data_IF_650448305086
#
_entry.id   IF_650448305086
#
_cell.length_a   1.000
_cell.length_b   1.000
_cell.length_c   1.000
_cell.angle_alpha   90.00
_cell.angle_beta   90.00
_cell.angle_gamma   90.00
#
_symmetry.space_group_name_H-M   'P 1'
#
loop_
_entity.id
_entity.type
_entity.pdbx_description
1 polymer ?
#
# COMPACT_ATOMS: atom_id res chain seq x y z
N UNK A 1 22.22 2.39 25.61
CA UNK A 1 22.10 3.24 25.48
C UNK A 1 23.29 3.42 25.46
N UNK A 2 24.50 3.42 24.93
CA UNK A 2 25.78 4.27 25.31
C UNK A 2 26.21 5.02 25.80
N UNK A 3 27.01 5.15 26.67
CA UNK A 3 27.14 5.63 27.69
C UNK A 3 28.41 6.94 26.66
N UNK A 4 27.83 8.33 26.76
CA UNK A 4 28.30 9.02 26.00
C UNK A 4 29.03 10.16 26.43
N UNK A 5 29.19 9.91 27.69
CA UNK A 5 29.32 11.18 28.96
C UNK A 5 30.58 11.55 29.18
N UNK A 6 31.69 10.82 28.57
CA UNK A 6 33.45 10.64 28.72
C UNK A 6 33.37 11.65 27.79
N UNK A 7 34.61 12.16 27.85
CA UNK A 7 34.93 13.71 26.86
C UNK A 7 36.22 13.05 26.07
N UNK A 8 35.67 11.85 24.99
CA UNK A 8 36.78 11.63 24.35
C UNK A 8 36.23 12.23 22.80
N UNK A 9 37.15 12.22 21.86
CA UNK A 9 36.70 12.29 20.64
C UNK A 9 36.25 11.78 19.91
N UNK A 10 34.75 11.68 19.51
CA UNK A 10 33.75 10.85 18.99
C UNK A 10 33.95 10.54 17.48
N UNK A 11 33.40 9.29 17.43
CA UNK A 11 33.75 8.66 15.93
C UNK A 11 32.66 9.37 14.74
N UNK A 12 33.31 9.40 13.73
CA UNK A 12 32.14 10.32 12.60
C UNK A 12 30.92 8.95 12.67
N UNK A 13 30.61 7.67 12.93
CA UNK A 13 29.57 7.16 13.48
C UNK A 13 29.01 7.25 14.60
N UNK A 14 29.39 7.43 15.33
CA UNK A 14 29.27 7.78 17.11
C UNK A 14 28.38 9.67 16.30
N UNK A 15 28.80 10.35 16.26
CA UNK A 15 28.48 11.86 15.41
C UNK A 15 27.11 11.61 14.84
N UNK A 16 27.29 10.53 14.04
CA UNK A 16 26.11 10.38 13.03
C UNK A 16 25.31 9.71 13.75
N UNK A 17 25.06 8.66 14.94
CA UNK A 17 24.06 8.03 15.66
C UNK A 17 23.83 8.77 16.69
N UNK A 18 24.22 10.12 16.89
CA UNK A 18 23.99 11.30 17.83
C UNK A 18 23.29 12.26 17.44
N UNK A 19 23.48 12.39 16.59
CA UNK A 19 22.07 13.57 15.40
C UNK A 19 20.69 12.67 14.66
N UNK A 20 21.12 11.71 15.20
CA UNK A 20 19.59 10.54 15.09
C UNK A 20 18.31 11.25 15.63
N UNK A 21 17.26 12.01 15.37
CA UNK A 21 16.09 12.03 16.01
C UNK A 21 15.47 10.76 16.66
N UNK A 22 15.71 9.50 15.85
CA UNK A 22 14.62 8.35 16.13
C UNK A 22 16.21 7.40 17.13
N UNK A 23 16.35 6.61 17.99
CA UNK A 23 17.82 5.40 18.03
C UNK A 23 17.29 3.96 18.19
N UNK A 24 15.45 4.16 17.60
CA UNK A 24 15.17 2.75 17.31
C UNK A 24 14.77 2.36 16.43
N UNK A 25 15.57 1.46 15.73
CA UNK A 25 15.83 1.25 14.48
C UNK A 25 14.30 0.52 13.48
N UNK A 26 13.64 0.12 14.61
CA UNK A 26 12.51 -0.83 14.54
C UNK A 26 11.49 0.27 14.60
N UNK A 27 11.26 1.69 15.41
CA UNK A 27 10.11 2.46 15.69
C UNK A 27 9.24 2.57 14.71
N UNK A 28 9.71 3.17 13.64
CA UNK A 28 9.26 3.32 11.63
C UNK A 28 8.02 1.68 11.91
N UNK A 29 8.28 0.91 12.27
CA UNK A 29 7.08 0.00 12.30
C UNK A 29 5.84 0.19 12.77
N UNK A 30 6.36 0.58 14.55
CA UNK A 30 5.30 0.99 15.49
C UNK A 30 4.59 2.02 14.72
N UNK A 31 5.01 2.77 14.41
CA UNK A 31 4.56 3.87 14.01
C UNK A 31 3.64 3.55 12.32
N UNK A 32 4.03 3.03 11.97
CA UNK A 32 3.92 2.41 10.62
C UNK A 32 2.22 1.20 10.72
N UNK A 33 2.45 0.86 11.66
CA UNK A 33 1.08 -0.23 12.61
C UNK A 33 0.08 0.76 13.28
N UNK A 34 0.40 1.65 14.17
CA UNK A 34 -0.65 2.31 14.13
C UNK A 34 -1.33 2.90 13.04
N UNK A 35 -0.42 4.19 12.12
CA UNK A 35 -1.18 4.38 11.28
C UNK A 35 -2.30 3.67 10.37
N UNK A 36 -1.48 2.59 10.12
CA UNK A 36 -2.86 1.27 9.51
C UNK A 36 -3.81 1.07 10.51
N UNK A 37 -3.59 0.91 11.36
CA UNK A 37 -5.25 0.74 12.59
C UNK A 37 -5.72 1.33 12.47
N UNK A 38 -5.19 3.03 12.87
CA UNK A 38 -6.05 4.13 12.70
C UNK A 38 -7.06 4.36 11.37
N UNK A 39 -6.58 4.15 9.96
CA UNK A 39 -7.07 3.84 9.07
C UNK A 39 -7.95 2.74 9.01
N UNK A 40 -7.60 1.28 8.88
CA UNK A 40 -8.12 0.25 9.38
C UNK A 40 -9.57 0.54 10.76
N UNK A 41 -9.86 1.52 11.28
CA UNK A 41 -10.85 1.83 12.24
C UNK A 41 -11.59 3.10 11.43
N UNK A 42 -11.34 3.65 10.76
CA UNK A 42 -11.82 4.68 10.19
C UNK A 42 -11.35 6.02 10.39
N UNK A 43 -10.70 6.08 10.93
CA UNK A 43 -10.07 7.32 11.58
C UNK A 43 -9.14 7.96 10.76
N UNK A 44 -9.42 8.09 9.65
CA UNK A 44 -8.52 8.77 8.50
C UNK A 44 -7.40 9.82 8.91
N UNK A 45 -8.09 10.86 9.23
CA UNK A 45 -7.67 12.41 9.97
C UNK A 45 -6.26 12.16 10.34
N UNK A 46 -6.92 11.24 11.73
CA UNK A 46 -5.35 10.58 12.82
C UNK A 46 -4.69 9.86 12.22
N UNK A 47 -4.77 8.92 11.12
CA UNK A 47 -3.96 8.09 10.45
C UNK A 47 -3.32 8.87 9.16
N UNK A 48 -3.78 10.10 8.66
CA UNK A 48 -3.25 10.59 7.65
C UNK A 48 -1.99 11.75 8.41
N UNK A 49 -2.49 12.37 9.87
CA UNK A 49 -1.50 12.86 10.46
C UNK A 49 -0.36 12.01 11.16
N UNK A 50 -0.63 10.79 11.26
CA UNK A 50 0.41 9.86 11.47
C UNK A 50 1.55 9.39 10.64
N UNK A 51 0.93 9.27 9.37
CA UNK A 51 1.95 9.26 8.13
C UNK A 51 2.76 10.64 7.53
N UNK A 52 1.60 11.53 7.67
CA UNK A 52 2.72 12.73 7.36
C UNK A 52 3.71 13.45 8.17
N UNK A 53 3.74 12.58 9.88
CA UNK A 53 4.52 12.70 10.68
C UNK A 53 5.58 11.65 10.54
N UNK A 54 5.62 10.66 10.13
CA UNK A 54 6.17 9.81 9.86
C UNK A 54 7.30 10.42 8.74
N UNK A 55 6.63 10.87 7.98
CA UNK A 55 7.30 11.18 6.24
C UNK A 55 8.52 12.54 6.76
N UNK A 56 8.19 13.05 7.92
CA UNK A 56 8.92 14.46 8.16
C UNK A 56 10.04 13.72 8.77
N UNK A 57 9.69 12.56 9.78
CA UNK A 57 10.64 11.94 11.33
C UNK A 57 11.62 11.35 10.12
N UNK A 58 11.21 10.33 9.14
CA UNK A 58 11.93 9.60 7.78
C UNK A 58 12.07 10.05 6.71
N UNK A 59 12.26 11.59 6.46
CA UNK A 59 12.90 12.41 5.52
C UNK A 59 13.57 11.71 4.93
N UNK A 60 15.45 11.24 5.33
CA UNK A 60 16.23 10.71 4.92
C UNK A 60 16.30 9.02 4.37
N UNK A 61 15.23 8.28 4.70
CA UNK A 61 14.77 7.05 4.63
C UNK A 61 14.13 7.11 3.75
N UNK A 62 14.55 6.67 2.17
CA UNK A 62 13.24 6.79 1.23
C UNK A 62 12.39 5.67 1.33
N UNK A 63 12.48 4.31 1.32
CA UNK A 63 11.97 3.27 1.82
C UNK A 63 11.01 3.14 2.84
N UNK A 64 10.78 4.03 3.98
CA UNK A 64 10.18 4.10 4.79
C UNK A 64 8.99 5.62 4.60
N UNK A 65 9.84 6.71 4.20
CA UNK A 65 9.40 7.60 3.89
C UNK A 65 7.95 7.48 2.66
N UNK A 66 8.84 6.77 1.75
CA UNK A 66 7.48 6.42 0.49
C UNK A 66 6.75 5.38 0.97
N UNK A 67 6.42 4.63 1.96
CA UNK A 67 5.45 4.07 2.04
C UNK A 67 4.67 4.59 3.10
N UNK A 68 4.75 5.65 4.18
CA UNK A 68 3.74 6.26 4.76
C UNK A 68 3.51 6.97 3.07
N UNK A 69 4.01 7.55 2.61
CA UNK A 69 3.37 8.80 1.63
C UNK A 69 2.07 7.72 0.92
N UNK A 70 2.40 6.66 0.36
CA UNK A 70 1.19 5.49 0.01
C UNK A 70 0.11 5.22 0.75
N UNK A 71 0.79 5.32 1.99
CA UNK A 71 -0.58 5.35 3.24
C UNK A 71 -1.17 6.66 3.16
N UNK A 72 -0.46 7.53 2.88
CA UNK A 72 -1.26 8.93 3.37
C UNK A 72 -2.14 9.30 2.12
N UNK A 73 -1.69 9.13 0.63
CA UNK A 73 -2.69 9.07 -0.36
C UNK A 73 -4.02 7.66 -0.42
N UNK A 74 -4.08 7.48 0.54
CA UNK A 74 -4.77 5.94 0.49
C UNK A 74 -5.83 6.06 1.50
N UNK A 75 -5.70 7.41 2.82
CA UNK A 75 -6.18 8.33 3.39
C UNK A 75 -7.11 9.14 2.65
N UNK A 76 -6.41 9.94 1.68
CA UNK A 76 -7.15 10.88 1.08
C UNK A 76 -8.12 9.94 0.53
N UNK A 77 -7.98 9.03 -0.49
CA UNK A 77 -8.87 8.59 -1.25
C UNK A 77 -10.20 7.95 -0.72
N UNK A 78 -9.90 7.33 0.73
CA UNK A 78 -11.05 7.09 1.09
C UNK A 78 -11.77 7.95 1.95
N UNK A 79 -11.20 9.50 2.04
CA UNK A 79 -12.28 10.55 2.31
C UNK A 79 -12.86 11.35 1.00
N UNK A 80 -12.34 10.52 -0.61
CA UNK A 80 -12.60 11.83 -1.10
C UNK A 80 -11.89 12.37 -2.21
N UNK A 81 -10.59 12.42 -1.23
CA UNK A 81 -9.44 13.82 -1.88
C UNK A 81 -8.68 13.30 -2.77
N UNK A 82 -9.71 13.41 -3.86
CA UNK A 82 -8.89 12.52 -4.88
C UNK A 82 -7.76 13.64 -5.59
N UNK A 83 -7.97 14.73 -5.06
CA UNK A 83 -6.82 16.10 -5.55
C UNK A 83 -5.46 15.94 -4.98
N UNK A 84 -5.73 15.66 -3.62
CA UNK A 84 -4.63 15.67 -2.61
C UNK A 84 -3.90 14.69 -2.73
N UNK A 85 -4.70 13.04 -2.93
CA UNK A 85 -4.18 12.20 -3.42
C UNK A 85 -3.25 11.84 -4.58
N UNK A 86 -3.66 12.83 -5.90
CA UNK A 86 -3.13 12.64 -6.95
C UNK A 86 -1.84 13.56 -6.99
N UNK A 87 -1.59 14.76 -6.05
CA UNK A 87 -0.57 15.39 -5.65
C UNK A 87 0.38 14.12 -5.10
N UNK A 88 0.30 13.91 -4.33
CA UNK A 88 1.14 12.52 -3.55
C UNK A 88 1.35 11.83 -5.12
N UNK A 89 0.60 10.77 -5.53
CA UNK A 89 1.02 10.64 -6.43
C UNK A 89 1.46 10.64 -7.50
N UNK A 90 1.71 12.01 -8.12
CA UNK A 90 2.22 12.84 -9.19
C UNK A 90 3.94 12.91 -8.55
N UNK A 91 4.21 13.42 -7.27
CA UNK A 91 5.40 13.32 -6.74
C UNK A 91 6.09 12.20 -6.78
N UNK A 92 5.44 11.17 -6.06
CA UNK A 92 5.95 9.87 -6.28
C UNK A 92 6.32 9.31 -7.14
N UNK A 93 5.44 9.51 -8.30
CA UNK A 93 5.50 9.23 -9.79
C UNK A 93 7.00 9.76 -10.49
N UNK A 94 7.58 11.01 -10.16
CA UNK A 94 8.56 11.80 -10.66
C UNK A 94 9.93 10.92 -9.93
N UNK A 95 9.58 10.58 -8.60
CA UNK A 95 10.52 10.22 -7.53
C UNK A 95 10.83 8.59 -8.15
N UNK A 96 11.65 7.75 -8.44
CA UNK A 96 11.53 6.24 -8.55
C UNK A 96 11.15 5.78 -7.24
N UNK A 97 10.19 4.97 -7.28
CA UNK A 97 9.56 3.61 -6.01
C UNK A 97 10.61 2.83 -5.72
N UNK A 98 11.33 3.41 -4.09
CA UNK A 98 12.11 2.36 -3.67
C UNK A 98 11.35 0.98 -3.61
N UNK A 99 12.00 0.05 -4.23
CA UNK A 99 11.20 -1.94 -4.05
C UNK A 99 10.60 -1.93 -2.79
N UNK A 100 11.48 -1.59 -1.39
CA UNK A 100 10.53 -2.17 -0.85
C UNK A 100 9.12 -1.18 -0.74
N UNK A 101 8.71 -0.22 -1.13
CA UNK A 101 7.61 0.58 -1.10
C UNK A 101 6.58 0.29 -2.12
N UNK A 102 7.11 -0.74 -3.24
CA UNK A 102 6.47 -0.85 -4.41
C UNK A 102 5.13 -1.31 -4.17
N UNK A 103 5.48 -2.47 -3.25
CA UNK A 103 3.89 -3.32 -2.92
C UNK A 103 2.51 -2.18 -1.94
N UNK A 104 3.01 -1.39 -0.74
CA UNK A 104 2.03 0.03 -0.86
C UNK A 104 1.43 0.56 -2.05
N UNK A 105 2.50 0.85 -3.01
CA UNK A 105 2.18 1.67 -3.95
C UNK A 105 1.36 1.26 -5.03
N UNK A 106 1.69 0.04 -5.39
CA UNK A 106 0.55 -0.71 -6.36
C UNK A 106 -0.46 -0.79 -6.08
N UNK A 107 -1.35 -1.13 -4.47
CA UNK A 107 -2.20 -0.98 -3.81
C UNK A 107 -3.00 0.50 -4.12
N UNK A 108 -2.03 1.15 -3.44
CA UNK A 108 -2.07 2.97 -3.38
C UNK A 108 -3.14 3.20 -5.09
N UNK A 109 -2.38 3.02 -5.84
CA UNK A 109 -2.84 3.42 -7.21
C UNK A 109 -3.97 2.59 -7.81
N UNK A 110 -3.91 1.17 -6.81
CA UNK A 110 -4.97 0.63 -7.65
C UNK A 110 -6.71 1.40 -7.03
N UNK A 111 -6.28 1.64 -5.80
CA UNK A 111 -7.47 1.94 -5.07
C UNK A 111 -7.73 3.33 -5.22
N UNK A 112 -6.82 4.31 -5.87
CA UNK A 112 -6.98 5.50 -7.09
C UNK A 112 -7.79 5.32 -8.46
N UNK A 113 -6.91 4.83 -8.91
CA UNK A 113 -7.81 4.58 -9.94
C UNK A 113 -9.27 3.69 -10.05
N UNK A 114 -9.60 2.67 -9.24
CA UNK A 114 -10.91 2.60 -9.49
C UNK A 114 -11.87 3.85 -8.47
N UNK A 115 -11.51 4.54 -7.44
CA UNK A 115 -12.06 5.54 -7.28
C UNK A 115 -12.38 6.91 -8.32
N UNK A 116 -11.44 6.71 -9.60
CA UNK A 116 -11.07 7.81 -10.67
C UNK A 116 -12.04 7.09 -11.57
N UNK A 117 -12.66 5.85 -11.85
CA UNK A 117 -13.17 5.25 -12.72
C UNK A 117 -12.46 4.54 -13.78
N UNK A 118 -11.23 4.72 -13.55
CA UNK A 118 -10.03 4.66 -14.49
C UNK A 118 -9.55 2.52 -14.20
N UNK A 119 -10.69 1.87 -14.77
CA UNK A 119 -10.28 0.45 -14.32
C UNK A 119 -9.74 -0.44 -15.44
N UNK A 120 -8.91 0.31 -16.35
CA UNK A 120 -8.09 -0.10 -17.33
C UNK A 120 -6.66 0.03 -16.21
N UNK A 121 -6.37 1.39 -15.96
CA UNK A 121 -5.16 1.56 -15.14
C UNK A 121 -5.16 0.40 -13.55
N UNK A 122 -6.15 0.58 -12.99
CA UNK A 122 -6.66 -0.27 -11.92
C UNK A 122 -6.15 -1.79 -11.98
N UNK A 123 -6.82 -2.38 -13.39
CA UNK A 123 -6.84 -3.72 -13.67
C UNK A 123 -4.67 -3.84 -13.56
N UNK A 124 -4.23 -2.70 -14.46
CA UNK A 124 -2.54 -3.05 -14.62
C UNK A 124 -1.98 -3.00 -12.86
N UNK A 125 -2.42 -2.10 -12.29
CA UNK A 125 -1.67 -2.20 -11.30
C UNK A 125 -1.81 -3.47 -10.04
N UNK A 126 -3.17 -3.64 -9.96
CA UNK A 126 -3.83 -4.92 -9.44
C UNK A 126 -3.17 -6.24 -10.06
N UNK A 127 -3.22 -6.39 -11.01
CA UNK A 127 -1.64 -7.17 -11.62
C UNK A 127 -0.48 -7.44 -10.83
N UNK A 128 -0.02 -6.04 -10.83
CA UNK A 128 1.35 -5.87 -9.96
C UNK A 128 1.17 -6.34 -8.82
N UNK A 129 0.40 -6.22 -8.07
CA UNK A 129 0.01 -6.28 -6.95
C UNK A 129 -0.12 -7.82 -6.41
N UNK A 130 -0.97 -8.77 -7.21
CA UNK A 130 -1.34 -10.31 -7.06
C UNK A 130 -0.09 -11.10 -7.82
N UNK A 131 1.48 -10.89 -8.29
CA UNK A 131 2.31 -10.94 -8.69
C UNK A 131 3.00 -10.74 -7.45
N UNK A 132 3.56 -10.17 -6.32
CA UNK A 132 3.79 -10.04 -5.04
C UNK A 132 3.32 -10.72 -3.99
N UNK A 133 1.51 -10.59 -4.06
CA UNK A 133 1.01 -11.49 -2.71
C UNK A 133 1.33 -12.87 -2.85
N UNK A 134 1.96 -13.40 -1.47
CA UNK A 134 2.00 -14.67 -1.44
C UNK A 134 1.04 -14.99 -0.88
N UNK A 135 0.24 -14.34 0.19
CA UNK A 135 -1.15 -14.69 1.19
C UNK A 135 -1.98 -15.25 0.17
N UNK A 136 -2.63 -16.62 0.31
CA UNK A 136 -3.26 -17.11 -0.68
C UNK A 136 -4.81 -17.12 -0.51
N UNK A 137 -4.95 -16.59 1.03
CA UNK A 137 -6.43 -15.72 0.64
C UNK A 137 -6.61 -14.83 -0.09
N UNK A 138 -5.58 -13.67 0.90
CA UNK A 138 -5.00 -12.36 -0.17
C UNK A 138 -5.59 -12.38 -1.50
N UNK A 139 -4.50 -12.97 -2.10
CA UNK A 139 -3.91 -13.12 -3.48
C UNK A 139 -5.58 -13.53 -4.15
N UNK A 140 -6.87 -14.67 -3.89
CA UNK A 140 -7.75 -14.80 -4.12
C UNK A 140 -9.12 -13.70 -4.39
N UNK A 141 -8.89 -12.57 -3.40
CA UNK A 141 -9.35 -11.61 -3.20
C UNK A 141 -9.24 -11.05 -4.09
N UNK A 142 -7.49 -9.98 -4.34
CA UNK A 142 -7.09 -9.42 -5.75
C UNK A 142 -7.73 -10.31 -6.99
N UNK A 143 -7.72 -11.44 -6.94
CA UNK A 143 -8.34 -12.04 -8.47
C UNK A 143 -9.79 -12.32 -8.44
N UNK A 144 -10.29 -11.75 -7.40
CA UNK A 144 -12.04 -11.84 -7.73
C UNK A 144 -12.00 -10.01 -7.72
N UNK A 145 -11.72 -9.18 -6.93
CA UNK A 145 -11.53 -8.02 -7.58
C UNK A 145 -10.83 -7.36 -9.17
N UNK A 146 -9.93 -8.26 -10.16
CA UNK A 146 -9.64 -8.03 -10.65
C UNK A 146 -10.69 -8.40 -12.07
N UNK A 147 -11.19 -9.61 -11.64
CA UNK A 147 -12.37 -10.26 -12.76
C UNK A 147 -13.33 -9.10 -12.58
N UNK A 148 -13.91 -8.56 -11.60
CA UNK A 148 -15.02 -7.22 -11.19
C UNK A 148 -14.56 -6.23 -12.13
N UNK A 149 -12.99 -6.01 -12.12
CA UNK A 149 -12.70 -4.64 -12.82
C UNK A 149 -12.94 -5.21 -14.76
N UNK A 150 -12.44 -6.37 -15.03
CA UNK A 150 -12.12 -6.90 -16.28
C UNK A 150 -13.96 -6.60 -16.61
N UNK A 151 -15.31 -7.47 -15.99
CA UNK A 151 -16.72 -7.13 -16.11
C UNK A 151 -16.98 -5.75 -16.35
N UNK A 152 -16.55 -4.55 -15.56
CA UNK A 152 -16.25 -3.48 -15.64
C UNK A 152 -16.29 -2.24 -16.81
N UNK A 153 -15.40 -3.55 -17.89
CA UNK A 153 -14.27 -2.95 -18.72
C UNK A 153 -15.19 -3.75 -20.08
N UNK A 154 -16.65 -4.78 -19.80
CA UNK A 154 -16.93 -5.52 -20.62
C UNK A 154 -15.97 -6.56 -21.06
N UNK A 155 -14.81 -6.98 -20.72
CA UNK A 155 -13.68 -8.26 -21.02
C UNK A 155 -14.20 -9.64 -20.59
N UNK A 156 -14.94 -9.94 -21.38
CA UNK A 156 -15.72 -11.29 -20.25
C UNK A 156 -14.77 -12.39 -20.19
N UNK A 157 -13.95 -13.16 -21.21
CA UNK A 157 -12.88 -13.71 -21.17
C UNK A 157 -12.11 -13.65 -19.91
N UNK A 158 -11.59 -11.98 -19.92
CA UNK A 158 -9.97 -12.09 -19.04
C UNK A 158 -11.17 -11.98 -17.52
N UNK A 159 -12.32 -11.65 -17.11
CA UNK A 159 -13.26 -11.91 -16.56
C UNK A 159 -13.17 -13.40 -15.89
N UNK A 160 -13.53 -14.19 -16.90
CA UNK A 160 -13.53 -15.36 -16.70
C UNK A 160 -12.34 -16.02 -16.15
N UNK A 161 -11.31 -15.92 -16.91
CA UNK A 161 -10.17 -16.13 -16.50
C UNK A 161 -9.55 -15.85 -15.23
N UNK A 162 -10.12 -14.26 -14.36
CA UNK A 162 -9.72 -13.89 -13.39
C UNK A 162 -10.37 -14.65 -12.53
N UNK A 163 -11.74 -14.98 -12.29
CA UNK A 163 -12.21 -15.88 -11.14
C UNK A 163 -12.00 -17.36 -11.27
N UNK A 164 -11.49 -17.98 -12.35
CA UNK A 164 -10.82 -19.21 -12.44
C UNK A 164 -10.04 -19.29 -11.85
N UNK A 165 -8.98 -18.60 -11.37
CA UNK A 165 -7.75 -18.23 -10.81
C UNK A 165 -8.37 -18.30 -9.16
N UNK A 166 -9.16 -17.89 -9.01
CA UNK A 166 -9.68 -17.64 -7.48
C UNK A 166 -10.35 -18.84 -7.14
N UNK A 167 -10.77 -20.27 -7.83
CA UNK A 167 -11.12 -21.12 -7.61
C UNK A 167 -10.33 -22.11 -7.74
N UNK A 168 -8.85 -22.17 -8.79
CA UNK A 168 -7.57 -22.77 -8.04
C UNK A 168 -6.99 -22.36 -7.42
N UNK A 169 -7.19 -21.38 -6.08
CA UNK A 169 -6.37 -20.95 -5.09
C UNK A 169 -7.21 -21.63 -3.88
N UNK A 170 -8.24 -22.48 -3.91
CA UNK A 170 -8.58 -23.52 -3.07
C UNK A 170 -9.10 -22.29 -1.80
N UNK A 171 -10.01 -21.08 -1.57
CA UNK A 171 -10.39 -20.53 -0.97
C UNK A 171 -11.36 -20.56 -0.04
N UNK A 172 -11.65 -20.29 1.21
CA UNK A 172 -13.11 -20.79 1.68
C UNK A 172 -13.96 -20.52 1.15
N UNK A 173 -15.24 -21.70 1.78
CA UNK A 173 -16.59 -22.05 0.40
C UNK A 173 -16.87 -20.76 0.10
N UNK A 174 -17.48 -19.85 0.75
CA UNK A 174 -18.04 -18.58 0.19
C UNK A 174 -17.70 -17.44 -0.63
N UNK A 175 -16.33 -17.55 -1.23
CA UNK A 175 -15.16 -17.01 -1.48
C UNK A 175 -15.53 -17.82 -3.42
N UNK A 176 -15.30 -18.80 -2.93
CA UNK A 176 -15.05 -19.73 -4.19
C UNK A 176 -16.66 -20.04 -4.67
N UNK A 177 -17.43 -20.07 -4.35
CA UNK A 177 -18.54 -20.13 -4.43
C UNK A 177 -19.35 -19.05 -5.39
N UNK A 178 -19.09 -17.71 -4.78
CA UNK A 178 -19.09 -16.27 -5.63
C UNK A 178 -18.16 -16.07 -6.64
N UNK A 179 -16.96 -16.78 -6.97
CA UNK A 179 -16.54 -16.33 -8.17
C UNK A 179 -17.16 -17.77 -8.63
N UNK A 180 -17.36 -19.12 -8.36
CA UNK A 180 -18.25 -20.02 -9.38
C UNK A 180 -19.24 -18.86 -10.15
N UNK A 181 -20.43 -17.82 -9.54
CA UNK A 181 -21.59 -18.01 -9.84
C UNK A 181 -21.09 -17.03 -10.74
N UNK A 182 -20.51 -15.77 -10.31
CA UNK A 182 -19.34 -14.63 -11.48
C UNK A 182 -19.17 -15.45 -12.48
N UNK A 183 -18.20 -16.51 -12.62
CA UNK A 183 -18.13 -17.34 -13.88
C UNK A 183 -19.24 -17.66 -14.53
N UNK A 184 -20.49 -18.10 -14.09
CA UNK A 184 -21.72 -18.32 -14.75
C UNK A 184 -22.56 -16.82 -15.59
N UNK A 185 -22.10 -15.83 -14.75
CA UNK A 185 -22.62 -14.94 -15.75
C UNK A 185 -21.91 -13.75 -16.34
N UNK A 186 -21.16 -14.03 -16.97
CA UNK A 186 -19.83 -13.87 -17.70
C UNK A 186 -19.96 -14.16 -18.87
#
# INVERSE_FOLDING_TARGET
KPDFTKERKKTEREKEWLSRKEYNPFLWKAWLLMGRSQFYKGSFDEAASTFSYMIRLYKTQPSIAQRAKAWLAKCYIEQGWLYDAEEIISEMKRDSVHWRAQKEWNYTLTDYYIRAKNYDLAAVYLRKVIKTEMRRLQKAREWYLLGQLYESLNQKENAFNAYKQVVKLNPPYHVEFNARIAMSEV
#
